data_IF_486254526269
#
_entry.id   IF_486254526269
#
_cell.length_a   1.000
_cell.length_b   1.000
_cell.length_c   1.000
_cell.angle_alpha   90.00
_cell.angle_beta   90.00
_cell.angle_gamma   90.00
#
_symmetry.space_group_name_H-M   'P 1'
#
loop_
_entity.id
_entity.type
_entity.pdbx_description
1 polymer ?
#
# COMPACT_ATOMS: atom_id res chain seq x y z
N UNK A 1 -31.70 6.17 -18.82
CA UNK A 1 -32.15 5.30 -17.72
C UNK A 1 -30.74 4.86 -17.20
N UNK A 2 -30.51 5.62 -15.45
CA UNK A 2 -29.31 5.02 -15.06
C UNK A 2 -29.77 3.74 -14.22
N UNK A 3 -28.29 2.78 -14.80
CA UNK A 3 -28.29 1.65 -14.54
C UNK A 3 -28.06 1.50 -13.15
N UNK A 4 -29.17 1.20 -12.46
CA UNK A 4 -29.41 0.74 -11.08
C UNK A 4 -28.91 -0.31 -10.36
N UNK A 5 -28.27 -1.32 -11.37
CA UNK A 5 -27.26 -2.48 -10.51
C UNK A 5 -25.98 -1.89 -10.41
N UNK A 6 -25.92 -0.83 -11.89
CA UNK A 6 -24.42 -1.01 -11.68
C UNK A 6 -23.89 0.43 -10.33
N UNK A 7 -24.68 0.99 -10.02
CA UNK A 7 -25.34 2.01 -8.62
C UNK A 7 -25.34 1.20 -7.56
N UNK A 8 -25.66 0.63 -7.25
CA UNK A 8 -25.53 -0.20 -6.22
C UNK A 8 -24.53 -0.79 -6.01
N UNK A 9 -23.35 -1.81 -7.48
CA UNK A 9 -22.66 -2.50 -7.21
C UNK A 9 -21.45 -1.35 -6.73
N UNK A 10 -21.00 0.22 -7.11
CA UNK A 10 -20.15 1.23 -6.95
C UNK A 10 -20.32 2.18 -5.62
N UNK A 11 -21.71 1.40 -4.35
CA UNK A 11 -21.85 1.96 -3.29
C UNK A 11 -20.81 0.69 -2.65
N UNK A 12 -20.92 -0.58 -2.97
CA UNK A 12 -20.02 -1.61 -2.27
C UNK A 12 -18.97 -1.29 -2.50
N UNK A 13 -18.70 -0.66 -3.62
CA UNK A 13 -16.59 -0.17 -3.94
C UNK A 13 -16.17 0.63 -3.11
N UNK A 14 -17.33 1.95 -3.14
CA UNK A 14 -17.10 2.95 -1.96
C UNK A 14 -16.61 2.69 -0.74
N UNK A 15 -17.99 1.58 -0.19
CA UNK A 15 -17.71 1.13 0.99
C UNK A 15 -16.37 0.18 1.09
N UNK A 16 -15.83 -0.59 0.50
CA UNK A 16 -14.98 -1.04 0.68
C UNK A 16 -13.03 0.18 0.25
N UNK A 17 -13.60 1.09 -0.14
CA UNK A 17 -12.50 2.06 -0.27
C UNK A 17 -12.26 2.36 0.81
N UNK A 18 -13.47 2.82 1.23
CA UNK A 18 -13.30 3.54 2.83
C UNK A 18 -12.78 1.92 4.08
N UNK A 19 -12.79 1.22 3.85
CA UNK A 19 -12.11 0.31 4.76
C UNK A 19 -10.67 0.29 3.77
N UNK A 20 -10.45 0.53 3.08
CA UNK A 20 -8.70 0.42 2.68
C UNK A 20 -8.58 1.70 3.44
N UNK A 21 -9.03 3.09 2.99
CA UNK A 21 -8.52 4.58 4.32
C UNK A 21 -7.84 4.09 5.45
N UNK A 22 -9.17 2.76 6.05
CA UNK A 22 -9.16 2.73 7.39
C UNK A 22 -7.63 1.79 7.72
N UNK A 23 -7.06 1.06 6.64
CA UNK A 23 -5.98 0.46 6.90
C UNK A 23 -4.72 0.85 6.57
N UNK A 24 -4.62 2.29 5.37
CA UNK A 24 -3.57 3.06 5.10
C UNK A 24 -3.64 3.94 6.66
N UNK A 25 -3.98 4.36 7.50
CA UNK A 25 -4.13 4.58 8.70
C UNK A 25 -3.08 3.66 9.55
N UNK A 26 -3.92 2.58 9.86
CA UNK A 26 -3.04 1.83 10.34
C UNK A 26 -1.36 1.36 10.11
N UNK A 27 -1.48 1.43 8.67
CA UNK A 27 -0.13 1.16 7.74
C UNK A 27 1.01 2.46 8.02
N UNK A 28 0.16 3.73 8.37
CA UNK A 28 1.08 4.96 8.05
C UNK A 28 1.43 4.64 9.46
N UNK A 29 0.84 4.90 10.88
CA UNK A 29 1.20 4.69 12.09
C UNK A 29 2.27 4.15 12.53
N UNK A 30 2.46 2.88 11.45
CA UNK A 30 3.61 1.54 11.54
C UNK A 30 4.88 2.30 10.92
N UNK A 31 4.76 3.30 10.06
CA UNK A 31 5.98 3.81 8.58
C UNK A 31 6.41 4.52 9.87
N UNK A 32 5.45 5.66 10.56
CA UNK A 32 6.05 6.80 11.35
C UNK A 32 6.76 5.79 12.59
N UNK A 33 6.59 4.47 13.13
CA UNK A 33 7.40 3.95 14.47
C UNK A 33 8.61 3.78 13.63
N UNK A 34 8.62 3.05 12.30
CA UNK A 34 9.75 2.53 11.68
C UNK A 34 10.63 3.94 11.60
N UNK A 35 10.30 5.14 11.09
CA UNK A 35 10.96 6.29 10.70
C UNK A 35 11.70 6.91 11.59
N UNK A 36 10.79 6.62 13.06
CA UNK A 36 11.40 7.56 14.67
C UNK A 36 12.87 6.92 14.54
N UNK A 37 12.81 5.23 14.21
CA UNK A 37 13.99 4.14 14.85
C UNK A 37 15.42 4.55 13.57
N UNK A 38 14.98 4.97 12.19
CA UNK A 38 15.96 5.06 11.06
C UNK A 38 16.78 6.44 12.20
N UNK A 39 18.00 6.25 11.32
CA UNK A 39 19.08 7.11 11.92
C UNK A 39 19.65 8.37 10.60
N UNK A 40 19.47 7.54 9.46
CA UNK A 40 20.00 8.34 8.52
C UNK A 40 19.18 8.09 7.29
N UNK A 41 19.17 8.90 6.05
CA UNK A 41 18.30 9.39 4.80
C UNK A 41 18.09 8.03 4.36
N UNK A 42 19.73 7.09 3.97
CA UNK A 42 19.95 6.36 3.54
C UNK A 42 19.13 4.96 3.80
N UNK A 43 18.68 5.17 5.01
CA UNK A 43 17.90 3.90 5.61
C UNK A 43 16.59 4.26 5.05
N UNK A 44 16.01 5.12 4.17
CA UNK A 44 14.33 5.11 3.94
C UNK A 44 14.37 4.00 3.05
N UNK A 45 15.41 4.16 2.37
CA UNK A 45 15.09 3.41 0.69
C UNK A 45 15.87 1.70 0.73
N UNK A 46 15.21 0.42 1.73
CA UNK A 46 15.71 -0.48 1.65
C UNK A 46 15.13 -1.42 0.25
N UNK A 47 15.77 -1.73 -0.57
CA UNK A 47 15.69 -2.15 -1.37
C UNK A 47 15.50 -3.83 -1.41
N UNK A 48 16.47 -4.61 -1.20
CA UNK A 48 16.06 -5.81 0.16
C UNK A 48 14.67 -5.82 0.25
N UNK A 49 14.15 -5.07 1.13
CA UNK A 49 12.60 -5.54 1.93
C UNK A 49 12.26 -5.39 0.91
N UNK A 50 11.76 -4.49 -0.19
CA UNK A 50 10.68 -3.93 -1.48
C UNK A 50 10.87 -5.32 -1.94
N UNK A 51 12.09 -5.64 -2.34
CA UNK A 51 12.14 -7.47 -3.29
C UNK A 51 11.63 -8.17 -2.75
N UNK A 52 11.50 -8.40 -1.57
CA UNK A 52 10.88 -9.11 -0.52
C UNK A 52 9.33 -9.55 -0.09
N UNK A 53 9.16 -7.93 -0.35
CA UNK A 53 7.49 -8.00 -0.09
C UNK A 53 6.81 -7.77 -1.40
N UNK A 54 7.76 -7.66 -2.50
CA UNK A 54 6.89 -7.72 -3.94
C UNK A 54 6.97 -9.20 -4.18
N UNK A 55 7.70 -9.79 -4.07
CA UNK A 55 7.96 -11.34 -4.30
C UNK A 55 6.94 -12.24 -3.29
N UNK A 56 6.68 -11.80 -1.88
CA UNK A 56 5.71 -12.22 -1.28
C UNK A 56 4.15 -12.15 -1.87
N UNK A 57 3.99 -10.62 -1.99
CA UNK A 57 2.76 -10.24 -2.61
C UNK A 57 2.16 -10.84 -3.88
N UNK A 58 2.86 -11.06 -4.79
CA UNK A 58 3.26 -11.85 -6.12
C UNK A 58 2.61 -13.15 -5.82
N UNK A 59 3.48 -13.94 -4.76
CA UNK A 59 2.93 -15.59 -4.28
C UNK A 59 1.47 -15.73 -3.88
N UNK A 60 1.50 -14.27 -3.10
CA UNK A 60 -0.04 -14.45 -1.80
C UNK A 60 -1.16 -14.22 -3.08
N UNK A 61 -0.96 -13.05 -4.14
CA UNK A 61 -2.16 -12.91 -5.51
C UNK A 61 -2.21 -14.25 -5.97
N UNK A 62 -1.48 -15.06 -5.83
CA UNK A 62 -1.41 -16.06 -7.10
C UNK A 62 -2.83 -17.57 -5.76
N UNK A 63 -1.95 -17.28 -5.21
CA UNK A 63 -2.28 -18.29 -3.83
C UNK A 63 -4.11 -18.30 -3.61
N UNK A 64 -4.90 -16.47 -3.82
CA UNK A 64 -5.88 -15.91 -3.86
C UNK A 64 -6.68 -15.66 -5.00
N UNK A 65 -6.00 -16.00 -6.07
CA UNK A 65 -6.83 -15.90 -7.33
C UNK A 65 -7.18 -14.69 -7.72
N UNK A 66 -6.15 -14.04 -7.62
CA UNK A 66 -6.24 -12.03 -7.99
C UNK A 66 -4.67 -12.16 -8.93
N UNK A 67 -5.31 -11.42 -10.21
CA UNK A 67 -3.84 -11.19 -10.75
C UNK A 67 -2.45 -10.76 -10.32
N UNK A 68 -1.60 -11.55 -9.84
CA UNK A 68 -0.34 -11.07 -9.65
C UNK A 68 0.24 -9.52 -9.99
N UNK A 69 -0.45 -9.23 -11.27
CA UNK A 69 -0.03 -8.36 -11.97
C UNK A 69 -0.19 -6.56 -11.46
N UNK A 70 -1.45 -6.96 -11.18
CA UNK A 70 -2.58 -5.47 -10.49
C UNK A 70 -1.84 -5.48 -9.04
N UNK A 71 -2.08 -6.43 -8.07
CA UNK A 71 -1.40 -6.49 -6.85
C UNK A 71 0.29 -5.61 -6.82
N UNK A 72 0.78 -6.42 -7.45
CA UNK A 72 2.42 -6.02 -7.43
C UNK A 72 2.47 -4.20 -8.07
N UNK A 73 1.64 -4.02 -9.08
CA UNK A 73 1.84 -2.44 -9.27
C UNK A 73 0.73 -1.75 -8.42
N UNK A 74 0.18 -2.02 -7.60
CA UNK A 74 -0.46 -1.74 -6.26
C UNK A 74 0.50 -1.40 -5.03
N UNK A 75 0.51 -2.53 -4.72
CA UNK A 75 2.43 -2.35 -3.65
C UNK A 75 3.31 -1.86 -3.86
N UNK A 76 3.92 -1.79 -5.16
CA UNK A 76 5.00 -0.74 -5.64
C UNK A 76 4.86 0.40 -5.35
N UNK A 77 3.69 0.94 -6.00
CA UNK A 77 2.89 2.48 -6.20
C UNK A 77 3.25 3.06 -4.03
N UNK A 78 2.16 1.76 -3.45
CA UNK A 78 2.13 2.13 -2.55
C UNK A 78 3.29 2.12 -1.91
N UNK A 79 4.63 1.20 -2.00
CA UNK A 79 5.82 1.61 -1.84
C UNK A 79 6.62 3.09 -1.82
N UNK A 80 6.81 3.26 -3.08
CA UNK A 80 7.00 4.28 -3.40
C UNK A 80 6.15 5.95 -2.62
N UNK A 81 4.89 5.78 -2.87
CA UNK A 81 4.24 6.87 -1.69
C UNK A 81 4.57 7.20 -0.73
N UNK A 82 5.08 5.63 -0.20
CA UNK A 82 5.45 6.12 1.50
C UNK A 82 7.30 6.41 1.39
N UNK A 83 8.06 6.23 0.64
CA UNK A 83 9.09 6.33 0.66
C UNK A 83 9.21 7.72 0.40
N UNK A 84 8.10 8.52 -0.49
CA UNK A 84 8.47 9.61 -0.68
C UNK A 84 7.93 10.51 0.38
N UNK A 85 6.43 10.05 1.29
CA UNK A 85 6.31 10.49 2.47
C UNK A 85 7.32 10.27 3.98
N UNK A 86 7.65 9.47 4.16
CA UNK A 86 8.92 9.09 5.14
C UNK A 86 10.20 10.08 4.70
N UNK A 87 10.73 10.48 3.13
CA UNK A 87 11.79 11.43 3.24
C UNK A 87 11.01 12.91 3.38
N UNK A 88 9.47 13.00 3.43
CA UNK A 88 9.42 14.69 3.76
C UNK A 88 9.04 14.66 5.56
N UNK A 89 8.92 13.94 5.98
CA UNK A 89 8.39 13.60 7.13
C UNK A 89 10.06 13.20 8.24
N UNK A 90 11.32 13.14 7.44
CA UNK A 90 12.73 12.49 8.09
C UNK A 90 13.18 13.91 8.57
N UNK A 91 13.40 14.42 9.57
CA UNK A 91 13.34 15.78 10.48
C UNK A 91 15.06 15.65 10.75
N UNK A 92 15.66 14.44 10.65
CA UNK A 92 17.00 14.11 11.31
C UNK A 92 17.71 14.15 9.63
#
# INVERSE_FOLDING_TARGET
>A
MKNKNLSKIRIKLDKLDEALLKLFKKRTNLVDQVLKLKKFKKEIVDKKRIKNILKRIKMRSKQKGIDPKITVNIWDTIIKSYIKYEYRNFKK
#
